data_IF_559953965093
#
_entry.id   IF_559953965093
#
_cell.length_a   1.000
_cell.length_b   1.000
_cell.length_c   1.000
_cell.angle_alpha   90.00
_cell.angle_beta   90.00
_cell.angle_gamma   90.00
#
_symmetry.space_group_name_H-M   'P 1'
#
loop_
_entity.id
_entity.type
_entity.pdbx_description
1 polymer ?
#
# COMPACT_ATOMS: atom_id res chain seq x y z
N UNK A 1 -23.63 2.78 51.23
CA UNK A 1 -22.69 3.30 50.18
C UNK A 1 -20.84 2.37 50.56
N UNK A 2 -20.81 1.59 50.05
CA UNK A 2 -19.02 0.55 50.50
C UNK A 2 -17.79 1.47 50.48
N UNK A 3 -17.32 2.42 51.67
CA UNK A 3 -16.58 2.84 51.76
C UNK A 3 -14.68 2.14 51.42
N UNK A 4 -15.06 1.14 50.67
CA UNK A 4 -13.03 0.80 50.40
C UNK A 4 -13.61 0.34 48.71
N UNK A 5 -14.41 0.36 48.12
CA UNK A 5 -14.20 0.38 46.65
C UNK A 5 -13.50 1.23 46.12
N UNK A 6 -11.83 0.86 45.86
CA UNK A 6 -10.72 2.09 45.53
C UNK A 6 -10.90 1.21 43.79
N UNK A 7 -11.64 1.71 42.68
CA UNK A 7 -11.86 1.62 41.29
C UNK A 7 -10.38 2.11 40.82
N UNK A 8 -9.41 0.62 41.11
CA UNK A 8 -8.16 0.95 40.09
C UNK A 8 -8.38 0.91 38.86
N UNK A 9 -8.22 1.79 38.27
CA UNK A 9 -8.23 1.23 36.59
C UNK A 9 -6.66 0.15 35.93
N UNK A 10 -6.85 -0.81 36.09
CA UNK A 10 -5.97 -2.01 35.86
C UNK A 10 -5.36 -1.31 34.38
N UNK A 11 -6.16 -0.97 33.73
CA UNK A 11 -5.82 -0.50 32.29
C UNK A 11 -5.10 0.74 32.07
N UNK A 12 -4.64 1.54 33.19
CA UNK A 12 -3.86 3.00 32.77
C UNK A 12 -2.62 2.20 32.85
N UNK A 13 -1.81 0.77 33.62
CA UNK A 13 -0.81 0.83 33.37
C UNK A 13 -0.64 0.60 31.93
N UNK A 14 -1.21 -0.95 31.47
CA UNK A 14 -0.65 -1.22 29.83
C UNK A 14 -0.71 -0.23 28.88
N UNK A 15 -1.99 0.42 29.08
CA UNK A 15 -2.08 1.74 28.28
C UNK A 15 -0.87 2.76 27.70
N UNK A 16 -0.25 3.37 29.49
CA UNK A 16 0.64 4.20 29.94
C UNK A 16 1.85 2.98 29.43
N UNK A 17 2.61 1.83 28.87
CA UNK A 17 3.69 1.03 28.72
C UNK A 17 3.50 0.91 27.05
N UNK A 18 2.15 0.68 26.49
CA UNK A 18 1.97 0.74 25.03
C UNK A 18 2.39 2.42 24.18
N UNK A 19 2.03 3.17 24.98
CA UNK A 19 2.24 4.06 24.92
C UNK A 19 3.70 5.22 24.73
N UNK A 20 4.45 4.73 25.71
CA UNK A 20 5.86 4.77 25.83
C UNK A 20 6.58 3.97 24.71
N UNK A 21 6.07 2.98 24.71
CA UNK A 21 6.60 1.92 23.67
C UNK A 21 6.85 2.58 22.27
N UNK A 22 5.29 2.73 21.66
CA UNK A 22 5.13 3.62 20.89
C UNK A 22 6.12 4.99 20.30
N UNK A 23 6.12 5.51 22.09
CA UNK A 23 6.68 7.02 21.48
C UNK A 23 8.24 6.60 21.04
N UNK A 24 8.71 5.54 21.64
CA UNK A 24 10.20 5.18 22.21
C UNK A 24 10.42 4.49 20.31
N UNK A 25 9.88 3.65 20.32
CA UNK A 25 9.46 3.04 18.63
C UNK A 25 9.49 4.64 17.61
N UNK A 26 8.62 5.40 17.51
CA UNK A 26 8.35 6.65 16.56
C UNK A 26 9.49 7.30 16.74
N UNK A 27 10.30 7.42 18.18
CA UNK A 27 11.26 8.70 17.90
C UNK A 27 12.79 7.64 17.39
N UNK A 28 12.92 6.39 17.60
CA UNK A 28 13.80 5.56 17.15
C UNK A 28 14.05 6.10 15.27
N UNK A 29 12.55 5.25 14.73
CA UNK A 29 12.31 5.79 13.29
C UNK A 29 12.41 6.98 12.91
N UNK A 30 12.39 8.15 13.61
CA UNK A 30 12.58 9.18 13.46
C UNK A 30 14.15 9.48 12.98
N UNK A 31 15.10 9.27 14.37
CA UNK A 31 16.08 9.03 14.25
C UNK A 31 17.02 8.31 13.02
N UNK A 32 16.10 7.33 12.92
CA UNK A 32 16.97 6.68 11.34
C UNK A 32 16.28 6.80 10.99
N UNK A 33 15.37 7.64 10.32
CA UNK A 33 15.42 8.79 9.40
C UNK A 33 16.48 9.71 9.07
N UNK A 34 16.35 10.28 10.28
CA UNK A 34 17.81 11.76 10.37
C UNK A 34 18.86 11.42 10.16
N UNK A 35 19.36 10.24 10.64
CA UNK A 35 21.04 9.19 10.17
C UNK A 35 21.07 8.77 8.99
N UNK A 36 19.61 8.75 7.96
CA UNK A 36 19.67 8.19 6.72
C UNK A 36 19.95 6.86 6.83
N UNK A 37 19.86 6.47 7.90
CA UNK A 37 20.03 4.61 7.71
C UNK A 37 18.92 4.20 6.64
N UNK A 38 17.98 4.53 6.75
CA UNK A 38 17.53 3.91 5.72
C UNK A 38 17.51 4.23 4.22
N UNK A 39 17.88 5.48 3.89
CA UNK A 39 18.73 5.74 2.59
C UNK A 39 20.04 4.45 2.63
N UNK A 40 20.72 4.33 3.52
CA UNK A 40 21.80 3.73 3.45
C UNK A 40 21.78 2.27 2.74
N UNK A 41 20.39 2.14 3.79
CA UNK A 41 19.64 0.48 3.24
C UNK A 41 19.45 0.39 2.42
N UNK A 42 18.75 0.98 1.73
CA UNK A 42 18.65 1.21 0.01
C UNK A 42 19.55 1.27 -0.37
N UNK A 43 20.27 1.89 -0.26
CA UNK A 43 21.26 2.22 -1.24
C UNK A 43 21.96 0.94 -1.56
N UNK A 44 22.40 0.24 -0.40
CA UNK A 44 22.97 -0.95 -0.19
C UNK A 44 22.30 -1.97 -1.07
N UNK A 45 21.02 -2.36 -0.59
CA UNK A 45 20.20 -2.98 -1.15
C UNK A 45 20.19 -2.87 -2.47
N UNK A 46 20.09 -1.94 -3.24
CA UNK A 46 20.20 -1.52 -4.87
C UNK A 46 21.35 -1.59 -5.16
N UNK A 47 22.45 -1.73 -4.43
CA UNK A 47 23.51 -2.12 -5.39
C UNK A 47 23.69 -3.61 -5.07
N UNK A 48 23.05 -4.51 -4.38
CA UNK A 48 23.38 -5.73 -4.24
C UNK A 48 22.15 -6.42 -5.48
N UNK A 49 21.16 -5.37 -5.61
CA UNK A 49 20.57 -5.56 -6.74
C UNK A 49 20.52 -5.10 -8.06
N UNK A 50 21.96 -4.21 -8.26
CA UNK A 50 21.68 -3.74 -9.76
C UNK A 50 22.79 -4.45 -10.65
N UNK A 51 22.67 -5.76 -10.63
CA UNK A 51 23.23 -6.60 -11.67
C UNK A 51 21.84 -6.88 -12.98
N UNK A 52 22.35 -5.80 -13.76
CA UNK A 52 21.72 -6.62 -15.73
C UNK A 52 20.55 -6.53 -15.37
N UNK A 53 19.03 -6.69 -14.62
CA UNK A 53 17.99 -6.83 -14.18
C UNK A 53 17.23 -6.21 -13.54
N UNK A 54 16.74 -4.98 -13.78
CA UNK A 54 16.21 -3.91 -13.08
C UNK A 54 14.83 -4.19 -12.75
N UNK A 55 14.38 -5.26 -13.57
CA UNK A 55 12.85 -5.71 -12.54
C UNK A 55 12.50 -6.25 -11.72
N UNK A 56 13.92 -7.17 -10.79
CA UNK A 56 13.84 -7.92 -10.03
C UNK A 56 14.26 -7.17 -8.54
N UNK A 57 15.10 -5.81 -8.74
CA UNK A 57 14.71 -5.24 -7.55
C UNK A 57 13.86 -4.08 -7.11
N UNK A 58 12.97 -4.01 -8.54
CA UNK A 58 11.60 -2.89 -8.25
C UNK A 58 10.64 -3.71 -7.83
N UNK A 59 10.82 -4.95 -7.72
CA UNK A 59 9.97 -5.75 -7.14
C UNK A 59 10.17 -5.92 -5.63
N UNK A 60 11.48 -6.29 -5.98
CA UNK A 60 12.11 -6.19 -4.26
C UNK A 60 11.96 -5.11 -3.52
N UNK A 61 11.86 -3.85 -4.19
CA UNK A 61 11.54 -2.77 -3.05
C UNK A 61 10.33 -2.63 -2.86
N UNK A 62 9.30 -2.77 -3.78
CA UNK A 62 7.85 -2.97 -3.50
C UNK A 62 7.46 -3.65 -2.36
N UNK A 63 7.80 -4.80 -2.45
CA UNK A 63 7.31 -6.26 -1.45
C UNK A 63 7.82 -5.28 0.03
N UNK A 64 9.14 -4.91 0.29
CA UNK A 64 9.69 -4.28 1.33
C UNK A 64 8.85 -2.82 1.93
N UNK A 65 8.83 -2.19 0.98
CA UNK A 65 7.49 -0.63 0.79
C UNK A 65 6.07 -1.24 1.46
N UNK A 66 5.65 -2.53 0.99
CA UNK A 66 4.40 -2.76 0.96
C UNK A 66 4.85 -3.45 3.00
N UNK A 67 5.49 -3.87 2.82
CA UNK A 67 5.48 -4.82 4.69
C UNK A 67 5.68 -3.95 5.60
N UNK A 68 7.04 -2.69 5.30
CA UNK A 68 6.81 -1.75 5.96
C UNK A 68 5.37 -1.24 6.54
N UNK A 69 4.82 -0.60 5.40
CA UNK A 69 3.05 -0.33 5.28
C UNK A 69 2.43 -1.21 6.12
N UNK A 70 2.62 -2.49 5.85
CA UNK A 70 1.46 -3.20 6.59
C UNK A 70 2.25 -3.19 8.33
N UNK A 71 3.28 -3.03 9.06
CA UNK A 71 3.71 -2.89 10.00
C UNK A 71 3.18 -1.31 10.40
N UNK A 72 2.76 -0.64 9.71
CA UNK A 72 2.53 0.94 9.80
C UNK A 72 3.65 1.80 9.97
N UNK A 73 4.55 1.75 9.00
CA UNK A 73 5.53 2.88 8.58
C UNK A 73 5.12 2.88 7.52
N UNK A 74 4.86 3.51 6.83
CA UNK A 74 4.41 4.06 5.18
C UNK A 74 5.41 5.17 4.71
N UNK A 75 6.74 5.27 5.87
CA UNK A 75 7.60 6.67 4.96
C UNK A 75 9.01 5.67 5.23
N UNK A 76 9.16 5.09 5.83
CA UNK A 76 10.42 4.71 5.73
C UNK A 76 10.83 4.28 4.35
N UNK A 77 10.25 3.78 3.52
CA UNK A 77 10.32 3.23 2.14
C UNK A 77 9.35 3.99 1.19
N UNK A 78 8.86 5.37 1.63
CA UNK A 78 8.85 5.78 0.46
C UNK A 78 9.49 6.22 -0.55
N UNK A 79 9.41 6.30 -1.49
CA UNK A 79 9.95 6.48 -2.76
C UNK A 79 9.77 7.97 -2.14
N UNK A 80 11.07 8.67 -1.99
CA UNK A 80 11.43 10.00 -2.35
C UNK A 80 10.96 10.67 -3.35
N UNK A 81 10.99 11.84 -3.98
CA UNK A 81 10.94 12.39 -5.11
C UNK A 81 11.24 11.68 -6.11
N UNK A 82 11.15 12.03 -7.19
CA UNK A 82 11.68 11.99 -8.50
C UNK A 82 13.15 12.50 -8.55
N UNK A 83 13.56 13.11 -8.20
CA UNK A 83 14.88 14.17 -7.83
C UNK A 83 15.66 13.04 -6.99
N UNK A 84 15.34 11.58 -6.51
CA UNK A 84 16.05 11.01 -5.84
C UNK A 84 16.43 9.86 -6.29
N UNK A 85 15.97 9.68 -7.29
CA UNK A 85 15.84 8.18 -8.08
C UNK A 85 16.47 8.93 -9.35
N UNK A 86 17.67 8.73 -9.35
CA UNK A 86 18.50 8.68 -10.70
C UNK A 86 17.79 7.89 -11.83
N UNK A 87 17.54 7.12 -11.66
CA UNK A 87 16.64 6.31 -13.30
C UNK A 87 15.46 7.04 -13.91
N UNK A 88 14.56 7.69 -12.35
CA UNK A 88 13.43 7.98 -12.66
C UNK A 88 13.65 9.40 -13.55
N UNK A 89 15.02 10.07 -12.73
CA UNK A 89 14.82 11.26 -13.49
C UNK A 89 15.54 11.27 -15.19
N UNK A 90 16.48 10.37 -15.06
CA UNK A 90 16.58 9.87 -16.74
C UNK A 90 15.86 10.37 -17.69
N UNK A 91 14.76 8.93 -17.31
CA UNK A 91 13.56 8.93 -17.66
C UNK A 91 13.03 10.37 -17.99
N UNK A 92 12.74 10.66 -17.10
CA UNK A 92 11.67 12.00 -17.29
C UNK A 92 12.31 13.06 -18.34
N UNK A 93 14.17 13.47 -18.31
CA UNK A 93 15.02 14.24 -18.78
C UNK A 93 14.37 13.64 -20.40
N UNK A 94 14.68 12.64 -20.80
CA UNK A 94 14.38 11.65 -21.72
C UNK A 94 12.81 11.88 -22.54
N UNK A 95 12.12 11.98 -21.59
CA UNK A 95 10.59 12.15 -22.13
C UNK A 95 10.58 13.52 -22.53
N UNK A 96 10.93 14.37 -21.46
CA UNK A 96 10.81 16.03 -21.72
C UNK A 96 11.92 16.46 -22.90
N UNK A 97 12.84 15.76 -23.28
CA UNK A 97 14.11 16.61 -24.26
C UNK A 97 13.62 15.64 -25.54
N UNK A 98 13.04 14.44 -25.49
CA UNK A 98 12.86 13.73 -26.98
C UNK A 98 10.63 13.86 -27.13
N UNK A 99 9.98 14.46 -26.59
CA UNK A 99 8.67 14.84 -26.36
C UNK A 99 7.84 13.42 -26.72
N UNK A 100 8.32 12.44 -25.71
CA UNK A 100 8.13 11.16 -25.83
C UNK A 100 7.86 9.96 -24.72
N UNK A 101 7.09 9.34 -24.46
CA UNK A 101 6.80 8.28 -22.90
C UNK A 101 7.52 7.22 -23.78
N UNK A 102 7.97 6.76 -25.02
CA UNK A 102 8.42 5.47 -25.68
C UNK A 102 9.55 5.51 -25.94
N UNK A 103 10.36 4.28 -25.77
CA UNK A 103 12.07 4.26 -25.42
C UNK A 103 12.41 4.92 -25.10
N UNK A 104 11.62 4.75 -23.73
CA UNK A 104 12.91 5.30 -22.36
C UNK A 104 13.80 4.38 -22.10
N UNK A 105 14.91 4.42 -21.66
CA UNK A 105 16.10 4.04 -21.41
C UNK A 105 15.60 3.36 -20.18
N UNK A 106 15.10 3.37 -18.77
CA UNK A 106 14.89 2.91 -18.39
C UNK A 106 13.10 2.37 -18.11
N UNK A 107 12.67 1.37 -18.39
CA UNK A 107 11.19 0.67 -18.21
C UNK A 107 10.77 0.52 -17.16
N UNK A 108 11.63 -0.38 -16.54
CA UNK A 108 11.25 -1.15 -15.42
C UNK A 108 11.87 -0.59 -13.66
N UNK A 109 11.00 0.87 -13.71
CA UNK A 109 11.75 1.37 -12.01
C UNK A 109 10.37 1.91 -11.18
N UNK A 110 10.71 1.56 -9.85
CA UNK A 110 9.75 2.19 -9.19
C UNK A 110 8.69 2.97 -9.50
N UNK A 111 8.82 4.30 -10.13
CA UNK A 111 7.93 4.94 -10.33
C UNK A 111 6.88 4.64 -11.71
N UNK A 112 8.03 4.02 -12.59
CA UNK A 112 6.62 3.33 -13.72
C UNK A 112 6.31 2.22 -13.41
N UNK A 113 6.80 1.29 -12.73
CA UNK A 113 5.89 0.26 -11.66
C UNK A 113 5.36 0.54 -10.69
N UNK A 114 5.56 0.79 -9.62
CA UNK A 114 5.51 0.55 -8.57
C UNK A 114 4.18 1.92 -8.00
N UNK A 115 4.71 2.87 -7.68
CA UNK A 115 4.08 3.99 -7.93
C UNK A 115 2.90 4.64 -8.87
N UNK A 116 2.46 3.86 -9.84
CA UNK A 116 2.15 4.41 -11.21
C UNK A 116 1.02 2.91 -11.40
N UNK A 117 1.22 2.06 -10.96
CA UNK A 117 0.25 0.52 -11.18
C UNK A 117 0.48 -0.45 -9.66
N UNK A 118 1.84 -0.57 -8.89
CA UNK A 118 1.59 -1.26 -7.96
C UNK A 118 0.77 -0.31 -6.63
N UNK A 119 0.39 0.71 -6.88
CA UNK A 119 -0.18 1.75 -5.93
C UNK A 119 -1.60 2.30 -6.55
N UNK A 120 -1.78 1.58 -7.56
CA UNK A 120 -3.30 2.07 -8.20
C UNK A 120 -4.56 2.61 -7.19
N UNK A 121 -4.56 1.01 -6.19
CA UNK A 121 -5.47 1.51 -5.50
C UNK A 121 -5.41 1.91 -3.74
N UNK A 122 -4.42 2.90 -3.73
CA UNK A 122 -3.83 3.01 -2.87
C UNK A 122 -2.70 2.03 -1.96
N UNK A 123 -2.27 1.99 -1.01
CA UNK A 123 -0.76 1.23 -0.27
C UNK A 123 -1.29 -0.25 0.33
N UNK A 124 -1.20 -0.99 -0.78
CA UNK A 124 -1.52 -2.60 -0.61
C UNK A 124 -3.06 -2.57 -1.02
N UNK A 125 -3.15 -1.58 -1.92
CA UNK A 125 -4.51 -1.91 -2.51
C UNK A 125 -6.04 -1.52 -2.13
N UNK A 126 -5.79 -1.08 -0.91
CA UNK A 126 -6.76 -0.57 -0.05
C UNK A 126 -8.34 -0.33 -0.27
N UNK A 127 -8.57 0.80 -1.68
CA UNK A 127 -9.62 0.79 -2.23
C UNK A 127 -10.50 -0.53 -2.42
N UNK A 128 -9.31 -1.35 -3.09
CA UNK A 128 -10.09 -2.74 -3.69
C UNK A 128 -10.89 -3.37 -3.10
N UNK A 129 -9.72 -3.44 -1.58
CA UNK A 129 -10.38 -3.96 -0.22
C UNK A 129 -11.80 -3.82 0.33
N UNK A 130 -11.94 -2.14 0.70
CA UNK A 130 -12.94 -1.54 0.66
C UNK A 130 -13.83 -2.13 -0.07
N UNK A 131 -13.96 -2.15 -1.07
CA UNK A 131 -15.25 -2.39 -2.52
C UNK A 131 -15.31 -3.82 -2.38
N UNK A 132 -14.35 -4.87 -2.34
CA UNK A 132 -14.47 -5.72 -1.73
C UNK A 132 -15.21 -6.36 -0.82
N UNK A 133 -15.01 -5.70 0.66
CA UNK A 133 -15.81 -5.49 1.82
C UNK A 133 -17.54 -5.24 1.45
N UNK A 134 -17.40 -3.98 0.66
CA UNK A 134 -19.05 -3.71 0.09
C UNK A 134 -19.46 -4.76 -0.54
N UNK A 135 -19.07 -4.74 -1.80
CA UNK A 135 -19.67 -6.25 -2.33
C UNK A 135 -19.71 -7.64 -1.41
N UNK A 136 -19.28 -7.81 -0.72
CA UNK A 136 -19.32 -9.52 0.14
C UNK A 136 -19.45 -10.05 1.46
N UNK A 137 -18.91 -8.46 2.65
CA UNK A 137 -19.29 -8.47 3.70
C UNK A 137 -20.41 -8.77 4.01
N UNK A 138 -21.02 -9.21 5.48
CA UNK A 138 -22.14 -9.33 6.04
C UNK A 138 -22.36 -8.51 7.10
N UNK A 139 -21.40 -7.93 7.44
CA UNK A 139 -21.02 -6.54 8.68
C UNK A 139 -21.55 -5.77 8.37
N UNK A 140 -22.82 -4.82 8.96
CA UNK A 140 -22.90 -3.48 8.75
C UNK A 140 -22.17 -2.35 8.88
N UNK A 141 -21.18 -2.97 10.03
CA UNK A 141 -19.86 -1.85 10.74
C UNK A 141 -18.95 -1.51 9.71
N UNK A 142 -18.80 -2.97 9.14
CA UNK A 142 -17.40 -3.05 7.98
C UNK A 142 -18.25 -2.23 7.01
N UNK A 143 -19.35 -2.43 6.33
CA UNK A 143 -19.92 -1.76 4.92
C UNK A 143 -19.81 -0.20 5.56
N UNK A 144 -20.16 0.27 6.77
CA UNK A 144 -20.23 1.18 7.19
C UNK A 144 -18.98 2.11 7.00
N UNK A 145 -18.45 1.68 7.57
CA UNK A 145 -16.83 2.09 7.59
C UNK A 145 -16.41 2.21 6.66
N UNK A 146 -16.55 1.37 5.35
CA UNK A 146 -16.10 1.18 4.01
C UNK A 146 -16.45 2.34 3.33
N UNK A 147 -17.85 2.64 3.12
CA UNK A 147 -18.68 3.69 2.59
C UNK A 147 -17.87 4.91 3.08
N UNK A 148 -17.77 5.22 4.17
CA UNK A 148 -17.45 6.50 4.40
C UNK A 148 -16.14 7.10 4.27
N UNK A 149 -15.13 6.12 4.01
CA UNK A 149 -13.61 5.74 3.76
C UNK A 149 -13.21 5.62 1.98
N UNK A 150 -14.18 5.45 1.70
CA UNK A 150 -14.30 5.25 0.19
C UNK A 150 -13.82 6.28 -1.00
N UNK A 151 -14.10 7.58 -0.15
CA UNK A 151 -13.81 8.82 -0.73
C UNK A 151 -12.67 9.62 -0.60
N UNK A 152 -12.20 9.25 0.60
CA UNK A 152 -10.14 9.56 0.84
C UNK A 152 -9.53 8.64 0.56
N UNK A 153 -9.52 7.56 0.22
CA UNK A 153 -9.28 6.43 -0.24
C UNK A 153 -8.62 6.37 -1.82
N UNK A 154 -9.78 6.83 -2.37
CA UNK A 154 -10.25 7.16 -3.59
C UNK A 154 -9.02 8.26 -3.93
N UNK A 155 -8.29 9.03 -3.16
CA UNK A 155 -7.31 10.31 -2.96
C UNK A 155 -5.85 9.31 -2.40
N UNK A 156 -5.85 8.34 -2.54
CA UNK A 156 -4.87 7.93 -1.57
C UNK A 156 -4.31 8.05 0.11
N UNK A 157 -5.55 8.61 0.10
CA UNK A 157 -5.43 8.81 2.10
C UNK A 157 -6.41 7.66 2.91
N UNK A 158 -6.24 6.39 2.45
CA UNK A 158 -6.69 5.25 2.91
C UNK A 158 -6.30 4.96 3.93
N UNK A 159 -5.18 5.59 4.75
CA UNK A 159 -4.73 4.83 6.27
C UNK A 159 -5.74 5.02 7.17
N UNK A 160 -6.42 5.91 7.18
CA UNK A 160 -7.89 5.96 8.31
C UNK A 160 -8.67 4.83 8.41
N UNK A 161 -8.72 4.13 7.14
CA UNK A 161 -9.14 2.52 6.51
C UNK A 161 -9.15 1.61 7.22
N UNK A 162 -7.55 1.20 7.16
CA UNK A 162 -6.71 0.71 7.43
C UNK A 162 -6.33 0.13 8.77
N UNK A 163 -6.52 0.92 9.34
CA UNK A 163 -6.85 1.74 11.24
C UNK A 163 -8.35 1.07 11.46
N UNK A 164 -9.51 1.83 10.85
CA UNK A 164 -10.33 1.36 10.89
C UNK A 164 -11.62 0.32 11.09
N UNK A 165 -10.47 -0.87 10.10
CA UNK A 165 -10.75 -2.10 9.70
C UNK A 165 -9.20 -2.28 9.92
N UNK A 166 -8.67 -2.98 11.23
CA UNK A 166 -7.65 -3.86 11.59
C UNK A 166 -6.82 -4.50 10.31
N UNK A 167 -6.34 -3.94 9.53
CA UNK A 167 -5.91 -4.71 8.08
C UNK A 167 -4.28 -4.47 8.36
N UNK A 168 -4.07 -3.27 9.84
CA UNK A 168 -2.63 -3.62 9.94
C UNK A 168 -1.94 -4.34 10.97
N UNK A 169 -1.13 -5.76 10.80
CA UNK A 169 -0.54 -6.66 11.83
C UNK A 169 -1.93 -7.51 11.47
N UNK A 170 -2.81 -7.46 11.00
CA UNK A 170 -3.53 -8.64 10.69
C UNK A 170 -3.15 -9.99 9.38
N UNK A 171 -2.64 -11.04 9.83
CA UNK A 171 -2.10 -11.78 9.24
C UNK A 171 -3.11 -12.46 8.21
N UNK A 172 -4.43 -12.21 8.31
CA UNK A 172 -5.25 -12.56 7.35
C UNK A 172 -5.27 -12.10 6.46
N UNK A 173 -4.41 -10.20 6.16
CA UNK A 173 -4.93 -9.44 4.97
C UNK A 173 -3.14 -9.25 4.63
N UNK A 174 -2.36 -9.70 5.36
CA UNK A 174 -0.67 -9.44 4.91
C UNK A 174 -0.67 -9.90 3.31
N UNK A 175 -1.32 -11.23 3.17
CA UNK A 175 -0.85 -11.69 1.87
C UNK A 175 -1.62 -11.16 0.99
N UNK A 176 -2.86 -11.00 0.90
CA UNK A 176 -3.10 -9.95 -0.01
C UNK A 176 -2.39 -8.45 -0.27
N UNK A 177 -2.12 -7.84 0.96
CA UNK A 177 -1.74 -6.59 0.67
C UNK A 177 -0.12 -6.62 0.33
N UNK A 178 0.35 -7.81 0.15
CA UNK A 178 1.69 -7.48 -0.10
C UNK A 178 1.64 -8.43 -1.64
N UNK A 179 1.30 -9.13 -2.10
CA UNK A 179 0.84 -9.90 -3.28
C UNK A 179 0.22 -9.17 -4.49
N UNK A 180 -0.65 -8.42 -4.15
CA UNK A 180 -2.04 -7.74 -5.21
C UNK A 180 -0.91 -6.26 -5.63
N UNK A 181 -0.03 -5.56 -5.21
CA UNK A 181 0.68 -4.65 -5.59
C UNK A 181 2.06 -5.54 -6.57
N UNK A 182 2.29 -6.60 -6.21
CA UNK A 182 3.32 -7.55 -6.78
C UNK A 182 2.53 -8.14 -8.25
N UNK A 183 1.28 -8.47 -7.95
CA UNK A 183 0.74 -8.48 -9.50
C UNK A 183 0.25 -7.11 -10.39
N UNK A 184 0.32 -5.98 -9.51
CA UNK A 184 -0.35 -4.84 -10.43
C UNK A 184 1.39 -4.75 -11.21
N UNK A 185 2.39 -4.79 -10.30
CA UNK A 185 3.60 -4.66 -11.27
C UNK A 185 3.80 -5.50 -12.35
N UNK A 186 3.35 -6.55 -12.18
CA UNK A 186 3.56 -7.19 -13.29
C UNK A 186 2.38 -7.78 -14.77
N UNK A 187 1.70 -7.10 -14.22
CA UNK A 187 0.66 -6.86 -15.33
C UNK A 187 0.97 -5.39 -15.92
N UNK A 188 1.95 -4.76 -15.21
CA UNK A 188 1.90 -3.59 -15.65
C UNK A 188 3.37 -3.84 -16.60
N UNK A 189 4.76 -4.38 -16.33
CA UNK A 189 5.76 -4.96 -16.68
C UNK A 189 5.33 -5.60 -17.62
N UNK A 190 4.44 -6.35 -17.99
CA UNK A 190 4.20 -7.12 -19.19
C UNK A 190 3.78 -6.24 -20.24
N UNK A 191 2.79 -5.19 -19.81
CA UNK A 191 2.21 -3.91 -20.54
C UNK A 191 3.29 -3.50 -21.23
N UNK A 192 4.25 -2.60 -20.74
CA UNK A 192 5.18 -1.90 -21.17
C UNK A 192 6.19 -3.00 -21.97
N UNK A 193 6.51 -4.23 -21.98
CA UNK A 193 7.51 -5.11 -22.48
C UNK A 193 6.68 -5.20 -23.92
N UNK A 194 5.15 -5.68 -23.97
CA UNK A 194 4.57 -5.67 -25.20
C UNK A 194 4.00 -4.03 -25.87
N UNK A 195 4.59 -3.37 -25.46
CA UNK A 195 4.58 -1.74 -26.04
C UNK A 195 2.98 -1.48 -26.25
N UNK A 196 2.27 -2.37 -25.19
CA UNK A 196 0.72 -1.95 -24.75
C UNK A 196 0.17 -0.90 -24.21
N UNK A 197 0.93 -0.13 -23.69
CA UNK A 197 1.61 1.16 -23.12
C UNK A 197 2.26 2.46 -22.94
N UNK A 198 2.62 3.16 -23.18
CA UNK A 198 3.54 4.05 -22.79
C UNK A 198 3.75 3.88 -21.41
N UNK A 199 5.20 4.25 -20.91
CA UNK A 199 5.60 4.68 -19.56
C UNK A 199 5.42 5.49 -18.64
N UNK A 200 4.75 5.44 -17.70
CA UNK A 200 4.56 7.00 -16.51
C UNK A 200 5.83 7.28 -15.85
N UNK A 201 6.39 8.37 -16.79
CA UNK A 201 7.76 9.07 -16.27
C UNK A 201 7.63 10.54 -15.98
N UNK A 202 6.43 11.01 -16.22
CA UNK A 202 5.57 12.38 -15.47
C UNK A 202 5.58 12.33 -13.81
N UNK A 203 6.09 13.16 -12.98
CA UNK A 203 5.64 13.32 -12.07
C UNK A 203 3.95 13.98 -11.79
N UNK A 204 2.91 13.11 -10.80
CA UNK A 204 2.13 13.15 -10.54
C UNK A 204 1.91 13.40 -8.94
N UNK A 205 1.39 14.20 -8.86
CA UNK A 205 1.06 15.08 -7.24
C UNK A 205 0.36 14.11 -6.90
N UNK A 206 0.87 14.05 -5.16
CA UNK A 206 0.19 13.22 -4.28
C UNK A 206 -1.37 13.96 -3.74
N UNK A 207 -2.26 13.27 -3.36
CA UNK A 207 -3.79 13.64 -3.69
C UNK A 207 -4.66 13.83 -5.18
N UNK A 208 -3.74 13.07 -6.09
CA UNK A 208 -4.72 12.96 -7.34
C UNK A 208 -5.35 10.94 -7.26
N UNK A 209 -6.77 11.36 -7.38
CA UNK A 209 -7.34 10.05 -8.02
C UNK A 209 -6.28 8.68 -8.11
N UNK A 210 -6.16 7.83 -7.30
CA UNK A 210 -5.33 6.69 -7.22
C UNK A 210 -5.46 6.14 -8.68
N UNK A 211 -6.63 5.45 -9.54
CA UNK A 211 -7.26 4.97 -10.59
C UNK A 211 -6.40 5.68 -11.43
N UNK A 212 -5.95 7.28 -11.99
CA UNK A 212 -5.84 8.15 -12.36
C UNK A 212 -4.24 8.63 -12.72
N UNK A 213 -4.20 7.77 -11.60
CA UNK A 213 -2.33 8.42 -11.50
C UNK A 213 -1.38 7.79 -12.69
N UNK A 214 -1.47 6.68 -13.12
CA UNK A 214 -1.03 6.47 -14.07
C UNK A 214 -1.29 7.12 -15.50
N UNK A 215 -2.58 7.25 -15.64
CA UNK A 215 -2.96 8.36 -16.65
C UNK A 215 -2.40 9.38 -17.03
N UNK A 216 -2.32 10.28 -15.83
CA UNK A 216 -1.52 11.62 -15.31
C UNK A 216 -0.16 11.09 -15.87
N UNK A 217 0.80 10.24 -15.17
CA UNK A 217 2.19 10.03 -15.37
C UNK A 217 2.50 9.59 -16.53
N UNK A 218 1.28 9.16 -17.97
CA UNK A 218 2.11 9.38 -19.02
C UNK A 218 1.72 10.04 -19.67
N UNK A 219 1.12 10.98 -18.95
CA UNK A 219 0.79 12.73 -20.20
C UNK A 219 -0.70 12.32 -21.09
N UNK A 220 -1.43 11.24 -20.10
CA UNK A 220 -3.00 11.34 -20.71
C UNK A 220 -2.88 10.22 -21.98
N UNK A 221 -2.36 9.02 -21.45
CA UNK A 221 -2.45 8.19 -21.95
C UNK A 221 -3.71 6.94 -22.02
N UNK A 222 -4.68 7.26 -22.70
CA UNK A 222 -6.21 6.17 -22.44
C UNK A 222 -5.72 4.44 -22.46
N UNK A 223 -4.32 3.79 -22.54
CA UNK A 223 -4.24 2.81 -22.72
C UNK A 223 -3.12 2.17 -21.24
N UNK A 224 -2.81 3.83 -20.85
CA UNK A 224 -2.59 3.50 -19.31
C UNK A 224 -3.91 3.18 -18.53
N UNK A 225 -4.29 4.21 -18.90
CA UNK A 225 -6.16 4.34 -17.85
C UNK A 225 -6.63 2.84 -17.89
N UNK A 226 -6.65 2.42 -19.03
CA UNK A 226 -7.58 0.61 -19.29
C UNK A 226 -6.37 -0.01 -18.38
N UNK A 227 -5.69 -0.45 -18.41
CA UNK A 227 -4.36 -0.79 -17.54
C UNK A 227 -4.60 -0.90 -16.34
N UNK A 228 -4.59 0.49 -15.93
CA UNK A 228 -4.84 0.70 -14.56
C UNK A 228 -5.95 0.20 -13.51
N UNK A 229 -7.46 0.46 -15.04
CA UNK A 229 -8.12 0.11 -13.89
C UNK A 229 -8.73 -1.45 -14.14
N UNK A 230 -7.82 -2.24 -15.18
CA UNK A 230 -7.86 -3.73 -15.14
C UNK A 230 -7.25 -4.40 -14.26
N UNK A 231 -6.33 -3.94 -12.90
CA UNK A 231 -5.27 -4.33 -12.18
C UNK A 231 -6.34 -3.20 -11.25
N UNK A 232 -7.09 -2.26 -10.78
CA UNK A 232 -8.12 -2.07 -10.27
C UNK A 232 -8.87 -3.92 -10.28
N UNK A 233 -9.57 -3.70 -10.85
CA UNK A 233 -10.99 -4.85 -11.39
C UNK A 233 -9.76 -6.32 -10.46
N UNK A 234 -8.84 -6.64 -11.00
CA UNK A 234 -8.27 -7.76 -10.48
C UNK A 234 -8.15 -7.59 -9.50
N UNK A 235 -7.50 -6.49 -8.36
CA UNK A 235 -7.27 -6.38 -7.18
C UNK A 235 -8.55 -6.50 -6.38
N UNK A 236 -10.08 -6.43 -6.79
CA UNK A 236 -10.88 -6.25 -6.33
C UNK A 236 -11.10 -7.89 -6.18
N UNK A 237 -10.76 -8.35 -7.11
CA UNK A 237 -11.43 -10.24 -7.31
C UNK A 237 -10.34 -10.87 -5.88
N UNK A 238 -8.88 -10.37 -6.08
CA UNK A 238 -8.26 -10.86 -5.73
C UNK A 238 -8.40 -10.72 -3.83
N UNK A 239 -9.18 -9.92 -3.52
CA UNK A 239 -9.76 -9.40 -2.00
C UNK A 239 -10.83 -10.11 -2.01
N UNK A 240 -11.72 -10.60 -2.97
CA UNK A 240 -12.63 -11.25 -2.60
C UNK A 240 -12.81 -12.24 -1.24
N UNK A 241 -11.90 -13.82 -1.72
CA UNK A 241 -11.64 -14.71 -1.22
C UNK A 241 -11.25 -14.25 0.31
N UNK A 242 -10.93 -13.20 1.06
CA UNK A 242 -9.89 -13.16 1.91
C UNK A 242 -11.06 -12.06 2.72
N UNK A 243 -11.86 -11.90 2.13
CA UNK A 243 -12.78 -10.73 3.05
C UNK A 243 -13.74 -12.17 3.34
N UNK A 244 -14.28 -12.80 2.71
CA UNK A 244 -15.23 -14.13 2.46
C UNK A 244 -14.60 -14.82 3.97
N UNK A 245 -12.79 -15.33 3.88
CA UNK A 245 -12.44 -15.98 5.00
C UNK A 245 -12.54 -15.13 6.28
N UNK A 246 -12.46 -13.90 6.23
CA UNK A 246 -12.34 -12.72 7.85
C UNK A 246 -13.68 -13.10 7.64
N UNK A 247 -15.07 -12.76 7.09
CA UNK A 247 -16.18 -12.66 7.83
C UNK A 247 -16.72 -14.09 8.58
N UNK A 248 -15.97 -15.78 7.90
CA UNK A 248 -16.52 -16.99 7.97
C UNK A 248 -15.86 -17.00 9.88
N UNK A 249 -14.21 -16.52 10.39
CA UNK A 249 -13.38 -16.34 11.37
C UNK A 249 -14.19 -15.51 12.52
N UNK A 250 -14.60 -14.51 11.65
CA UNK A 250 -15.44 -13.63 12.96
C UNK A 250 -17.00 -13.98 13.22
N UNK A 251 -17.33 -14.98 12.64
CA UNK A 251 -18.12 -15.46 13.04
C UNK A 251 -18.27 -16.38 13.98
N UNK A 252 -17.07 -17.76 13.06
CA UNK A 252 -16.46 -18.73 14.43
C UNK A 252 -16.35 -18.50 15.63
N UNK A 253 -15.21 -17.21 15.84
CA UNK A 253 -14.78 -16.35 17.25
C UNK A 253 -16.23 -16.10 17.82
N UNK A 254 -16.56 -15.77 17.13
CA UNK A 254 -18.65 -15.09 18.05
C UNK A 254 -19.19 -15.93 18.53
N UNK A 255 -19.28 -17.07 18.29
CA UNK A 255 -19.95 -18.79 18.67
C UNK A 255 -19.52 -19.23 19.49
N UNK A 256 -18.05 -19.31 19.28
CA UNK A 256 -17.01 -19.80 20.55
C UNK A 256 -16.91 -18.74 21.59
N UNK A 257 -17.17 -17.76 21.45
CA UNK A 257 -17.12 -16.58 22.81
C UNK A 257 -18.75 -17.12 23.50
N UNK A 258 -19.49 -16.71 22.42
CA UNK A 258 -20.84 -16.93 23.42
C UNK A 258 -20.93 -18.77 24.15
N UNK A 259 -20.15 -19.83 23.58
CA UNK A 259 -20.22 -20.86 23.90
C UNK A 259 -19.34 -21.04 25.67
N UNK A 260 -18.04 -20.42 25.50
CA UNK A 260 -17.20 -20.03 26.46
C UNK A 260 -17.77 -19.20 27.73
N UNK A 261 -19.07 -18.28 27.53
CA UNK A 261 -19.83 -17.02 28.64
C UNK A 261 -20.75 -18.01 29.15
N UNK A 262 -21.29 -19.03 28.28
CA UNK A 262 -22.17 -20.10 28.70
C UNK A 262 -22.34 -21.21 29.60
N UNK A 263 -20.64 -21.27 29.78
CA UNK A 263 -19.82 -22.35 30.79
C UNK A 263 -19.74 -21.66 32.39
#
# INVERSE_FOLDING_TARGET
>A
MDKDFIYQPKTVRPIFLSLVLGVSLNLLLVLGNQFNIFQTIRQFLASLTVSSHHLLSTFVMGLFSGLSAWFGNSQAFALNSIADDNFALENLTYAVTHHTTTGIPHLYTLTNLYRSFGLVAGVGAVLALLVAILLVSRSQKDKKVSLLSLFPSLFNNGASFIVGIPVLLNLLYVIPFLLIPLVNMGIAALALCFKLMPAAVYPVPDGTPSLLYAFIGTGGSLRALAVSILCFAVDVLLYLPFVRMGNRIRKDLKVKGESDEAI
#
